data_IF_092354719932
#
_entry.id   IF_092354719932
#
_cell.length_a   1.000
_cell.length_b   1.000
_cell.length_c   1.000
_cell.angle_alpha   90.00
_cell.angle_beta   90.00
_cell.angle_gamma   90.00
#
_symmetry.space_group_name_H-M   'P 1'
#
loop_
_entity.id
_entity.type
_entity.pdbx_description
1 polymer ?
#
# COMPACT_ATOMS: atom_id res chain seq x y z
N UNK A 1 -0.76 -13.52 -16.06
CA UNK A 1 -0.87 -13.83 -14.68
C UNK A 1 -2.01 -13.29 -13.99
N UNK A 2 -2.31 -12.19 -14.77
CA UNK A 2 -4.06 -11.42 -14.89
C UNK A 2 -5.23 -12.37 -14.81
N UNK A 3 -5.15 -13.10 -16.37
CA UNK A 3 -6.10 -13.92 -16.69
C UNK A 3 -6.66 -15.18 -15.73
N UNK A 4 -5.24 -15.51 -15.00
CA UNK A 4 -5.25 -16.64 -13.54
C UNK A 4 -6.09 -16.43 -12.64
N UNK A 5 -6.09 -15.26 -11.73
CA UNK A 5 -6.74 -14.43 -11.23
C UNK A 5 -8.04 -14.21 -11.38
N UNK A 6 -8.32 -13.92 -12.85
CA UNK A 6 -10.20 -13.63 -13.68
C UNK A 6 -10.70 -14.89 -13.60
N UNK A 7 -9.84 -16.02 -13.51
CA UNK A 7 -10.22 -17.49 -13.45
C UNK A 7 -10.33 -18.33 -12.73
N UNK A 8 -9.58 -18.43 -10.87
CA UNK A 8 -9.79 -18.40 -9.70
C UNK A 8 -11.22 -17.31 -9.03
N UNK A 9 -11.47 -16.14 -9.44
CA UNK A 9 -12.19 -15.72 -9.17
C UNK A 9 -13.60 -16.06 -9.52
N UNK A 10 -13.77 -16.43 -10.73
CA UNK A 10 -14.98 -17.62 -11.04
C UNK A 10 -15.09 -18.93 -10.70
N UNK A 11 -14.55 -19.14 -9.57
CA UNK A 11 -14.68 -20.39 -9.41
C UNK A 11 -14.65 -21.77 -9.34
N UNK A 12 -13.84 -21.75 -10.93
CA UNK A 12 -13.51 -22.69 -11.74
C UNK A 12 -12.09 -23.57 -11.27
N UNK A 13 -11.71 -23.25 -9.89
CA UNK A 13 -9.84 -24.00 -9.36
C UNK A 13 -10.55 -24.67 -8.42
N UNK A 14 -10.50 -25.96 -8.29
CA UNK A 14 -10.61 -26.61 -6.51
C UNK A 14 -9.40 -27.04 -6.53
N UNK A 15 -8.87 -25.86 -5.27
CA UNK A 15 -8.05 -25.73 -4.78
C UNK A 15 -7.64 -27.66 -3.94
N UNK A 16 -8.68 -28.21 -4.00
CA UNK A 16 -8.08 -29.91 -3.03
C UNK A 16 -6.80 -30.14 -4.20
N UNK A 17 -6.67 -30.14 -5.04
CA UNK A 17 -5.61 -30.42 -6.06
C UNK A 17 -4.07 -30.05 -6.21
N UNK A 18 -4.42 -29.05 -4.93
CA UNK A 18 -2.80 -28.58 -5.22
C UNK A 18 -1.51 -29.04 -3.87
N UNK A 19 -2.05 -29.79 -2.53
CA UNK A 19 -1.67 -30.25 -1.71
C UNK A 19 -2.17 -31.41 -0.87
N UNK A 20 -1.78 -32.78 -1.08
CA UNK A 20 -2.72 -34.01 -0.12
C UNK A 20 -2.45 -33.56 1.41
N UNK A 21 -1.40 -32.71 1.76
CA UNK A 21 -1.39 -32.97 3.13
C UNK A 21 -1.20 -31.66 4.13
N UNK A 22 -1.95 -30.66 3.57
CA UNK A 22 -1.47 -29.40 5.14
C UNK A 22 -2.82 -29.41 5.67
N UNK A 23 -2.47 -29.64 7.00
CA UNK A 23 -3.69 -29.27 7.89
C UNK A 23 -4.38 -27.91 7.40
N UNK A 24 -5.81 -27.81 6.56
CA UNK A 24 -5.89 -26.66 6.75
C UNK A 24 -7.27 -26.06 7.76
N UNK A 25 -7.41 -26.71 8.89
CA UNK A 25 -8.29 -26.51 10.39
C UNK A 25 -7.74 -25.10 10.46
N UNK A 26 -6.72 -24.31 10.33
CA UNK A 26 -6.76 -22.76 10.56
C UNK A 26 -7.98 -22.14 9.34
N UNK A 27 -7.82 -22.46 8.17
CA UNK A 27 -8.95 -21.89 7.13
C UNK A 27 -10.03 -21.77 7.94
N UNK A 28 -10.60 -23.10 8.67
CA UNK A 28 -11.81 -23.34 8.98
C UNK A 28 -11.96 -22.34 10.27
N UNK A 29 -10.63 -22.05 11.19
CA UNK A 29 -10.95 -21.08 12.22
C UNK A 29 -10.62 -19.61 12.00
N UNK A 30 -10.79 -19.17 10.72
CA UNK A 30 -10.69 -18.31 9.91
C UNK A 30 -12.08 -17.88 9.52
N UNK A 31 -12.40 -18.76 8.81
CA UNK A 31 -14.41 -19.00 8.42
C UNK A 31 -15.25 -18.96 9.98
N UNK A 32 -14.60 -19.28 10.79
CA UNK A 32 -15.50 -19.29 12.18
C UNK A 32 -15.44 -18.42 13.12
N UNK A 33 -14.78 -17.26 13.10
CA UNK A 33 -14.79 -15.92 13.41
C UNK A 33 -14.93 -15.13 13.18
N UNK A 34 -16.71 -14.88 14.07
CA UNK A 34 -17.71 -13.73 13.56
C UNK A 34 -17.01 -12.73 13.00
N UNK A 35 -17.67 -12.22 11.69
CA UNK A 35 -18.06 -10.99 10.78
C UNK A 35 -16.93 -10.36 10.80
N UNK A 36 -15.67 -10.31 11.20
CA UNK A 36 -14.30 -9.87 11.47
C UNK A 36 -13.40 -9.96 10.19
N UNK A 37 -13.86 -9.40 9.16
CA UNK A 37 -12.80 -9.30 8.35
C UNK A 37 -11.29 -10.38 8.47
N UNK A 38 -11.53 -11.26 7.93
CA UNK A 38 -10.18 -11.81 7.54
C UNK A 38 -8.91 -10.64 7.24
N UNK A 39 -9.66 -9.82 6.04
CA UNK A 39 -8.45 -8.75 6.04
C UNK A 39 -8.17 -7.86 7.79
N UNK A 40 -8.62 -7.41 8.17
CA UNK A 40 -8.68 -6.79 9.81
C UNK A 40 -7.67 -7.70 10.83
N UNK A 41 -7.90 -8.87 10.41
CA UNK A 41 -6.98 -10.11 11.09
C UNK A 41 -5.57 -10.32 10.89
N UNK A 42 -5.49 -9.76 9.51
CA UNK A 42 -4.47 -10.25 8.74
C UNK A 42 -3.42 -8.85 8.93
N UNK A 43 -4.15 -7.90 9.14
CA UNK A 43 -3.66 -6.57 8.97
C UNK A 43 -2.16 -6.19 9.91
N UNK A 44 -2.68 -6.92 11.15
CA UNK A 44 -1.29 -6.66 11.97
C UNK A 44 -0.07 -7.59 11.15
N UNK A 45 -0.38 -8.70 10.61
CA UNK A 45 0.81 -9.93 10.49
C UNK A 45 1.26 -8.52 9.03
N UNK A 46 0.51 -7.82 7.83
CA UNK A 46 0.98 -6.94 7.23
C UNK A 46 2.14 -6.11 7.70
N UNK A 47 1.68 -5.50 8.52
CA UNK A 47 2.21 -4.24 9.31
C UNK A 47 3.46 -4.58 10.24
N UNK A 48 3.57 -6.01 10.65
CA UNK A 48 5.21 -6.59 10.73
C UNK A 48 5.92 -7.11 10.08
N UNK A 49 5.39 -7.82 8.62
CA UNK A 49 6.02 -8.70 7.97
C UNK A 49 6.68 -7.81 6.74
N UNK A 50 5.52 -6.97 5.81
CA UNK A 50 5.48 -6.45 4.87
C UNK A 50 6.60 -5.50 4.78
N UNK A 51 6.31 -4.75 6.11
CA UNK A 51 6.70 -2.95 6.60
C UNK A 51 8.34 -3.21 6.86
N UNK A 52 8.73 -4.66 7.03
CA UNK A 52 10.14 -4.93 7.86
C UNK A 52 10.91 -5.66 6.94
N UNK A 53 10.37 -6.74 6.02
CA UNK A 53 10.64 -7.32 5.29
C UNK A 53 10.88 -6.46 3.71
N UNK A 54 12.67 -6.63 3.63
CA UNK A 54 12.83 -5.37 2.46
C UNK A 54 13.18 -6.01 0.79
N UNK A 55 12.93 -7.31 0.80
CA UNK A 55 12.93 -8.45 -0.24
C UNK A 55 11.94 -8.81 -0.87
N UNK A 56 10.68 -8.96 -0.22
CA UNK A 56 9.38 -9.40 -0.36
C UNK A 56 8.53 -9.10 -1.51
N UNK A 57 8.65 -9.08 -2.86
CA UNK A 57 8.28 -8.78 -3.63
C UNK A 57 6.62 -9.19 -3.97
N UNK A 58 6.58 -10.64 -3.55
CA UNK A 58 5.13 -11.65 -4.05
C UNK A 58 4.30 -11.29 -2.87
N UNK A 59 4.37 -10.87 -0.98
CA UNK A 59 3.50 -10.64 -0.13
C UNK A 59 2.64 -9.30 -0.92
N UNK A 60 3.37 -8.43 -0.99
CA UNK A 60 2.63 -7.31 -2.08
C UNK A 60 1.01 -7.68 -2.71
N UNK A 61 1.18 -8.72 -3.75
CA UNK A 61 -0.08 -8.80 -4.77
C UNK A 61 -1.32 -9.55 -3.83
N UNK A 62 -1.06 -10.37 -2.62
CA UNK A 62 -2.07 -11.23 -1.57
C UNK A 62 -2.60 -9.33 -1.71
N UNK A 63 -2.44 -8.34 -0.67
CA UNK A 63 -2.77 -7.18 0.02
C UNK A 63 -3.31 -6.55 -1.44
N UNK A 64 -2.68 -6.58 -2.62
CA UNK A 64 -3.47 -6.03 -3.78
C UNK A 64 -5.28 -6.58 -4.54
N UNK A 65 -4.91 -8.11 -4.18
CA UNK A 65 -5.88 -8.48 -3.91
C UNK A 65 -7.31 -8.69 -3.23
N UNK A 66 -6.52 -8.77 -1.82
CA UNK A 66 -7.79 -8.24 -0.74
C UNK A 66 -8.42 -7.19 -1.08
N UNK A 67 -7.40 -5.74 -1.26
CA UNK A 67 -8.17 -4.53 -1.07
C UNK A 67 -9.06 -4.71 -2.92
N UNK A 68 -8.60 -5.12 -3.59
CA UNK A 68 -9.97 -5.75 -4.82
C UNK A 68 -11.36 -6.23 -4.41
N UNK A 69 -11.36 -6.92 -3.19
CA UNK A 69 -12.47 -7.53 -2.71
C UNK A 69 -14.11 -6.15 -2.62
N UNK A 70 -13.71 -5.36 -2.13
CA UNK A 70 -14.50 -4.27 -1.60
C UNK A 70 -13.94 -3.11 -1.13
N UNK A 71 -14.50 -2.09 -1.75
CA UNK A 71 -13.71 -0.86 -1.68
C UNK A 71 -13.42 -0.18 -0.27
N UNK A 72 -14.29 -0.39 0.40
CA UNK A 72 -13.87 -0.36 2.41
C UNK A 72 -12.27 -1.04 2.44
N UNK A 73 -11.88 -1.54 1.92
CA UNK A 73 -10.67 -2.15 2.31
C UNK A 73 -9.34 -1.39 1.52
N UNK A 74 -10.07 -1.05 0.15
CA UNK A 74 -9.08 -0.18 -0.87
C UNK A 74 -8.94 1.16 0.19
N UNK A 75 -9.41 1.75 0.56
CA UNK A 75 -10.19 3.15 1.80
C UNK A 75 -9.30 2.79 2.93
N UNK A 76 -9.48 1.66 3.69
CA UNK A 76 -8.38 1.12 4.95
C UNK A 76 -7.14 1.44 4.24
N UNK A 77 -6.57 0.46 3.90
CA UNK A 77 -5.41 0.31 3.21
C UNK A 77 -4.76 1.94 2.96
N UNK A 78 -5.34 2.77 1.88
CA UNK A 78 -4.29 3.71 1.64
C UNK A 78 -4.55 4.75 2.88
N UNK A 79 -5.71 4.85 3.51
CA UNK A 79 -5.49 5.51 5.13
C UNK A 79 -4.75 4.89 5.76
N UNK A 80 -4.35 3.66 6.63
CA UNK A 80 -2.99 3.63 7.21
C UNK A 80 -2.03 3.24 6.72
N UNK A 81 -1.67 3.41 5.07
CA UNK A 81 -0.31 3.54 4.78
C UNK A 81 0.39 4.90 4.76
N UNK A 82 -1.14 5.92 4.56
CA UNK A 82 -0.71 7.36 4.50
C UNK A 82 -0.68 7.48 6.67
N UNK A 83 -1.35 7.13 7.11
CA UNK A 83 -1.18 7.34 8.68
C UNK A 83 0.39 6.53 9.17
N UNK A 84 1.14 6.19 8.60
CA UNK A 84 2.48 5.80 8.93
C UNK A 84 3.40 6.72 8.17
N UNK A 85 3.25 7.16 6.99
CA UNK A 85 3.87 8.00 6.09
C UNK A 85 3.97 9.48 7.11
N UNK A 86 3.03 9.26 7.64
CA UNK A 86 2.75 11.19 8.98
C UNK A 86 2.89 11.37 9.48
N UNK A 87 2.79 9.98 10.60
CA UNK A 87 3.33 9.87 11.81
C UNK A 87 4.94 10.35 11.81
N UNK A 88 5.07 11.59 12.94
CA UNK A 88 6.69 11.73 13.42
C UNK A 88 7.53 10.47 13.79
N UNK A 89 8.80 10.37 13.18
CA UNK A 89 9.62 9.51 13.76
C UNK A 89 10.08 9.94 15.16
N UNK A 90 9.70 8.88 15.98
CA UNK A 90 10.26 9.06 17.72
C UNK A 90 11.25 8.00 18.04
N UNK A 91 11.38 7.19 16.93
CA UNK A 91 12.52 6.32 17.55
C UNK A 91 13.61 5.75 15.99
N UNK A 92 14.79 5.45 16.47
CA UNK A 92 15.63 5.15 15.14
C UNK A 92 14.68 4.08 14.59
N UNK A 93 15.41 4.03 12.96
CA UNK A 93 14.45 3.03 12.16
C UNK A 93 13.23 2.88 12.16
N UNK A 94 12.27 4.12 12.34
CA UNK A 94 10.93 4.20 11.96
C UNK A 94 10.93 4.96 10.68
N UNK A 95 11.92 5.86 10.40
CA UNK A 95 12.00 6.34 9.20
C UNK A 95 11.97 5.22 7.95
N UNK A 96 12.47 4.26 8.14
CA UNK A 96 12.57 2.85 7.07
C UNK A 96 11.03 2.41 6.96
N UNK A 97 10.30 2.69 8.13
CA UNK A 97 9.02 1.85 7.70
C UNK A 97 7.77 3.33 6.96
N UNK A 98 8.07 4.61 7.34
CA UNK A 98 7.77 5.52 6.21
C UNK A 98 7.93 5.52 4.94
N UNK A 99 9.10 5.14 4.68
CA UNK A 99 9.55 5.22 3.17
C UNK A 99 8.96 3.83 2.58
N UNK A 100 8.68 2.40 3.51
CA UNK A 100 8.29 1.34 2.85
C UNK A 100 6.84 1.64 2.18
N UNK A 101 5.92 2.20 3.46
CA UNK A 101 4.95 2.36 3.38
C UNK A 101 4.57 3.47 2.05
N UNK A 102 5.74 4.71 2.12
CA UNK A 102 4.81 5.53 0.33
C UNK A 102 5.29 4.94 -0.73
N UNK A 103 6.57 4.04 -0.73
CA UNK A 103 6.63 3.06 -2.07
C UNK A 103 5.47 1.88 -2.00
N UNK A 104 4.67 1.90 -1.36
CA UNK A 104 3.68 0.68 -0.95
C UNK A 104 2.70 1.15 -1.74
N UNK A 105 2.01 2.67 -0.74
CA UNK A 105 1.23 3.91 -0.99
C UNK A 105 1.07 4.13 -2.76
N UNK A 106 2.43 4.58 -3.50
CA UNK A 106 2.77 4.50 -4.85
C UNK A 106 2.83 3.45 -5.67
N UNK A 107 3.22 2.78 -5.47
CA UNK A 107 3.19 1.48 -6.05
C UNK A 107 1.40 0.63 -6.11
N UNK A 108 0.67 1.53 -4.96
CA UNK A 108 -0.51 1.02 -4.86
C UNK A 108 -1.41 1.78 -5.62
N UNK A 109 -1.67 3.03 -5.86
CA UNK A 109 -1.91 3.94 -6.99
C UNK A 109 -1.74 4.05 -8.33
N UNK A 110 -0.31 3.62 -8.48
CA UNK A 110 0.16 3.54 -9.61
C UNK A 110 -0.82 2.35 -10.22
N UNK A 111 -0.63 0.41 -9.90
CA UNK A 111 -1.22 -0.49 -10.24
C UNK A 111 -2.64 -0.35 -10.03
N UNK A 112 -3.35 -0.24 -8.93
CA UNK A 112 -4.31 -0.54 -8.91
C UNK A 112 -5.78 -0.13 -9.52
N UNK A 113 -5.53 -0.92 -10.68
CA UNK A 113 -6.92 -0.47 -11.63
C UNK A 113 -8.11 -0.39 -11.36
N UNK A 114 -8.24 -1.15 -10.39
CA UNK A 114 -9.88 -0.39 -9.44
C UNK A 114 -10.04 0.80 -8.64
N UNK A 115 -8.58 1.26 -8.39
CA UNK A 115 -8.68 2.90 -7.95
C UNK A 115 -9.26 3.67 -9.22
N UNK A 116 -10.23 3.98 -9.37
CA UNK A 116 -10.64 5.33 -10.07
C UNK A 116 -9.98 6.33 -10.10
N UNK A 117 -9.78 7.14 -11.23
CA UNK A 117 -9.08 8.32 -11.13
C UNK A 117 -9.06 9.61 -10.13
N UNK A 118 -10.42 9.63 -10.16
CA UNK A 118 -10.45 11.17 -9.22
C UNK A 118 -10.11 10.55 -7.44
N UNK A 119 -10.20 9.26 -7.00
CA UNK A 119 -9.46 8.71 -5.88
C UNK A 119 -7.63 9.09 -5.74
N UNK A 120 -7.59 8.39 -6.95
CA UNK A 120 -6.00 8.41 -7.54
C UNK A 120 -4.97 10.41 -6.98
N UNK A 121 -6.19 10.94 -7.75
CA UNK A 121 -5.71 12.62 -7.64
C UNK A 121 -6.30 12.79 -6.59
N UNK A 122 -7.13 12.75 -5.89
CA UNK A 122 -7.29 13.22 -4.56
C UNK A 122 -6.20 12.66 -3.33
N UNK A 123 -5.75 11.59 -3.54
CA UNK A 123 -4.47 10.67 -2.95
C UNK A 123 -3.32 11.96 -3.44
N UNK A 124 -3.10 11.82 -4.62
CA UNK A 124 -2.20 12.73 -5.02
C UNK A 124 -1.35 14.32 -4.81
N UNK A 125 -2.96 14.45 -4.86
CA UNK A 125 -3.25 16.22 -4.15
C UNK A 125 -3.01 15.99 -2.36
N UNK A 126 -3.51 15.28 -1.77
CA UNK A 126 -3.10 15.49 -0.30
C UNK A 126 -1.47 14.66 -0.40
N UNK A 127 -0.54 14.22 -1.09
CA UNK A 127 0.80 13.90 -0.93
C UNK A 127 1.51 15.22 -1.08
N UNK A 128 0.77 15.72 -2.33
CA UNK A 128 1.55 17.05 -2.64
C UNK A 128 1.05 18.65 -1.59
N UNK A 129 0.24 18.54 -0.47
CA UNK A 129 -0.37 18.71 0.35
C UNK A 129 0.78 18.61 1.32
N UNK A 130 1.18 17.72 1.90
CA UNK A 130 1.75 17.24 2.71
C UNK A 130 3.07 17.57 2.23
N UNK A 131 4.13 17.63 0.97
CA UNK A 131 5.52 17.72 0.84
C UNK A 131 5.28 19.79 0.72
N UNK A 132 4.19 20.53 0.67
CA UNK A 132 4.73 21.82 0.73
C UNK A 132 4.68 21.62 2.51
N UNK A 133 3.92 21.71 3.17
CA UNK A 133 3.55 21.89 4.42
C UNK A 133 5.27 21.25 5.09
N UNK A 134 5.69 20.15 4.48
CA UNK A 134 6.93 19.63 4.99
C UNK A 134 7.65 20.86 4.46
N UNK A 135 7.89 21.33 3.60
CA UNK A 135 9.24 22.28 3.07
C UNK A 135 8.87 23.77 3.53
N UNK A 136 7.72 24.00 4.21
CA UNK A 136 7.47 25.28 5.11
C UNK A 136 8.20 25.17 5.94
N UNK A 137 7.61 23.77 6.70
CA UNK A 137 8.26 23.59 8.32
C UNK A 137 9.86 23.47 8.21
N UNK A 138 10.12 23.27 7.47
CA UNK A 138 11.69 22.80 6.81
C UNK A 138 12.82 23.61 6.43
N UNK A 139 12.39 24.79 6.04
CA UNK A 139 12.94 25.96 5.46
C UNK A 139 13.44 26.80 6.42
N UNK A 140 13.18 26.46 7.51
CA UNK A 140 13.93 27.10 8.65
C UNK A 140 15.71 25.98 8.98
N UNK A 141 15.89 24.86 8.61
CA UNK A 141 16.71 24.27 9.02
C UNK A 141 17.48 24.05 7.55
N UNK A 142 18.38 25.30 7.75
CA UNK A 142 19.42 25.20 6.21
C UNK A 142 20.37 23.91 6.09
N UNK A 143 20.65 23.50 7.11
CA UNK A 143 21.86 22.47 7.02
C UNK A 143 21.66 21.04 6.79
N UNK A 144 22.00 20.56 5.80
CA UNK A 144 22.30 18.94 5.20
C UNK A 144 21.13 18.19 4.43
N UNK A 145 21.44 18.90 3.21
CA UNK A 145 20.96 18.21 1.65
C UNK A 145 21.34 16.18 1.81
N UNK A 146 20.39 15.25 2.15
CA UNK A 146 20.98 13.94 2.05
C UNK A 146 21.05 13.57 3.74
N UNK A 147 20.52 14.40 4.73
CA UNK A 147 20.19 13.92 5.84
C UNK A 147 19.22 12.79 6.06
N UNK A 148 19.11 11.98 6.68
CA UNK A 148 18.73 10.60 7.21
C UNK A 148 16.74 11.49 7.12
N UNK A 149 17.15 12.52 8.24
CA UNK A 149 15.96 13.26 8.74
C UNK A 149 14.46 13.81 7.15
N UNK A 150 15.51 13.78 6.26
CA UNK A 150 14.72 13.83 4.93
C UNK A 150 14.30 12.37 4.90
N UNK A 151 14.60 11.35 5.04
CA UNK A 151 14.13 10.23 3.76
C UNK A 151 12.66 10.29 3.71
N UNK A 152 11.90 10.38 4.33
CA UNK A 152 10.73 10.28 4.27
C UNK A 152 9.66 11.02 3.36
N UNK A 153 10.70 12.72 3.62
CA UNK A 153 10.06 13.26 2.07
C UNK A 153 10.71 12.86 1.16
N UNK A 154 11.66 12.28 0.66
CA UNK A 154 12.06 12.16 -0.59
C UNK A 154 11.39 10.86 -1.29
N UNK A 155 11.06 10.13 -0.42
CA UNK A 155 10.07 8.86 -0.75
C UNK A 155 9.01 9.31 -1.22
N UNK A 156 8.24 10.21 0.02
CA UNK A 156 6.81 10.76 -0.75
C UNK A 156 6.94 11.12 -2.02
N UNK A 157 8.17 12.37 -2.16
CA UNK A 157 8.04 12.60 -3.56
C UNK A 157 8.09 11.81 -4.83
N UNK A 158 9.50 10.95 -4.22
CA UNK A 158 9.63 9.49 -5.34
C UNK A 158 8.37 9.15 -5.67
N UNK A 159 7.00 9.01 -4.55
CA UNK A 159 6.40 8.04 -4.80
C UNK A 159 5.04 8.72 -5.66
N UNK A 160 4.83 10.23 -5.89
CA UNK A 160 3.95 11.07 -6.10
C UNK A 160 4.58 11.35 -7.69
N UNK A 161 5.79 11.15 -7.70
CA UNK A 161 6.40 11.04 -9.31
C UNK A 161 6.48 10.15 -9.87
N UNK A 162 6.26 8.71 -9.74
CA UNK A 162 5.93 7.33 -10.01
C UNK A 162 4.81 7.21 -10.33
N UNK A 163 3.54 8.01 -9.39
CA UNK A 163 2.37 7.79 -9.74
C UNK A 163 1.94 8.49 -11.12
N UNK A 164 2.25 9.45 -11.17
CA UNK A 164 2.37 10.60 -12.22
C UNK A 164 2.58 9.91 -13.21
N UNK A 165 3.65 9.40 -13.56
CA UNK A 165 4.36 8.90 -14.64
C UNK A 165 3.54 7.91 -15.01
N UNK A 166 3.26 6.79 -14.29
CA UNK A 166 2.74 5.72 -14.51
C UNK A 166 1.13 5.79 -15.00
N UNK A 167 0.36 6.85 -14.69
CA UNK A 167 -1.46 7.22 -15.18
C UNK A 167 -1.00 8.69 -15.69
N UNK A 168 -0.11 9.12 -16.12
CA UNK A 168 0.26 9.99 -17.24
C UNK A 168 -0.56 10.44 -18.22
N UNK A 169 -1.37 9.15 -19.36
CA UNK A 169 -2.39 8.91 -19.87
C UNK A 169 -3.69 9.51 -19.11
N UNK A 170 -4.02 8.85 -17.95
CA UNK A 170 -5.20 10.01 -17.41
C UNK A 170 -5.39 11.04 -17.45
N UNK A 171 -4.26 11.62 -16.85
CA UNK A 171 -3.98 12.52 -16.86
C UNK A 171 -4.19 13.88 -17.96
N UNK A 172 -3.83 13.44 -18.98
CA UNK A 172 -3.71 13.85 -20.00
C UNK A 172 -5.26 14.12 -21.00
N UNK A 173 -5.81 12.64 -20.77
CA UNK A 173 -7.18 12.25 -21.35
C UNK A 173 -8.43 12.92 -20.70
N UNK A 174 -8.12 13.97 -19.14
CA UNK A 174 -9.08 14.11 -18.70
C UNK A 174 -8.91 15.86 -17.62
N UNK A 175 -7.75 16.28 -18.92
CA UNK A 175 -7.85 17.84 -18.97
C UNK A 175 -8.65 18.53 -20.04
#
# INVERSE_FOLDING_TARGET
MIIILSRIAKGKMDLSKIAPSEDFSWLTQLSAGSDSCIFEQLWPAFMEQMLNAHDVQSVSFIWFFACNLEEKYQNFMLKMLWKLISMPVFAPNEWKRAHTAAAFLGGFLARAMYINFKTCTDWLKKMADWCNEYIAKSGLCRNCAGCIQHGTFYAVVQSLLFVFSFRYKEFVEND
#
